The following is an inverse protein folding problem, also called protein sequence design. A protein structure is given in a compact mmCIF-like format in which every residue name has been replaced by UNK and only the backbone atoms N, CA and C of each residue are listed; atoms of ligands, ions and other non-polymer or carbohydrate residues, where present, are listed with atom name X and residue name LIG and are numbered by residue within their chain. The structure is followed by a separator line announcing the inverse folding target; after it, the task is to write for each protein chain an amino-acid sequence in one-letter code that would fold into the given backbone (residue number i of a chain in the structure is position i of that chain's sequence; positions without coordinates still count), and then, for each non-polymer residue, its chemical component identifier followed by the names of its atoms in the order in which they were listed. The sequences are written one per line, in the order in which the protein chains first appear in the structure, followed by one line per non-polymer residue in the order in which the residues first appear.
data_IF_729459075542
#
_entry.id   IF_729459075542
#
_cell.length_a   1.000
_cell.length_b   1.000
_cell.length_c   1.000
_cell.angle_alpha   90.00
_cell.angle_beta   90.00
_cell.angle_gamma   90.00
#
_symmetry.space_group_name_H-M   'P 1'
#
loop_
_entity.id
_entity.type
_entity.pdbx_description
1 polymer ?
#
# COMPACT_ATOMS: atom_id res chain seq x y z
N UNK A 1 -16.75 -14.12 18.25
CA UNK A 1 -16.57 -12.98 17.59
C UNK A 1 -15.37 -12.72 16.65
N UNK A 2 -15.98 -12.71 15.10
CA UNK A 2 -15.14 -13.23 14.10
C UNK A 2 -14.14 -12.22 13.47
N UNK A 3 -12.86 -11.81 13.44
CA UNK A 3 -12.10 -11.85 13.02
C UNK A 3 -11.83 -11.87 11.30
N UNK A 4 -12.94 -10.64 10.35
CA UNK A 4 -12.47 -11.16 9.29
C UNK A 4 -11.47 -10.33 8.47
N UNK A 5 -10.21 -10.93 8.14
CA UNK A 5 -9.14 -10.38 7.51
C UNK A 5 -9.75 -9.86 6.09
N UNK A 6 -9.47 -8.90 5.68
CA UNK A 6 -9.83 -8.87 4.30
C UNK A 6 -8.55 -8.01 3.74
N UNK A 7 -7.97 -8.55 2.89
CA UNK A 7 -6.87 -7.79 2.08
C UNK A 7 -7.54 -7.69 1.00
N UNK A 8 -7.38 -5.95 1.15
CA UNK A 8 -8.17 -5.30 0.12
C UNK A 8 -6.84 -4.91 -1.01
N UNK A 9 -6.70 -5.70 -1.93
CA UNK A 9 -5.86 -5.61 -3.23
C UNK A 9 -6.67 -4.05 -4.33
N UNK A 10 -6.05 -2.89 -3.80
CA UNK A 10 -6.21 -2.33 -4.71
C UNK A 10 -5.26 -1.82 -6.00
N UNK A 11 -5.19 -2.34 -6.95
CA UNK A 11 -4.15 -1.49 -8.39
C UNK A 11 -4.89 -0.54 -8.54
N UNK A 12 -4.21 0.46 -8.15
CA UNK A 12 -4.26 2.00 -8.89
C UNK A 12 -3.42 2.25 -9.80
N UNK A 13 -3.78 1.75 -11.10
CA UNK A 13 -3.20 2.79 -12.08
C UNK A 13 -3.34 4.08 -12.25
N UNK A 14 -2.64 4.79 -11.84
CA UNK A 14 -3.29 6.06 -11.85
C UNK A 14 -2.09 6.99 -13.17
N UNK A 15 -2.85 7.27 -14.23
CA UNK A 15 -2.12 7.87 -15.64
C UNK A 15 -2.91 9.12 -15.52
N UNK A 16 -1.53 9.93 -15.23
CA UNK A 16 -2.03 11.25 -15.34
C UNK A 16 -1.57 12.41 -17.15
N UNK A 17 -2.44 12.62 -17.38
CA UNK A 17 -2.04 13.49 -18.36
C UNK A 17 -1.25 14.77 -17.55
N UNK A 18 0.52 14.91 -18.19
CA UNK A 18 0.91 15.95 -17.30
C UNK A 18 1.47 16.54 -18.77
N UNK A 19 0.87 17.74 -19.56
CA UNK A 19 1.53 18.40 -20.07
C UNK A 19 2.58 19.29 -19.68
N UNK A 20 3.84 18.93 -20.45
CA UNK A 20 5.62 19.31 -20.78
C UNK A 20 5.85 20.64 -19.65
N UNK A 21 4.93 21.58 -19.47
CA UNK A 21 4.98 23.06 -18.97
C UNK A 21 5.40 23.24 -17.45
N UNK A 22 4.91 22.30 -16.50
CA UNK A 22 4.91 23.12 -15.22
C UNK A 22 5.29 22.06 -14.61
N UNK A 23 5.96 22.24 -13.40
CA UNK A 23 6.63 21.46 -12.47
C UNK A 23 5.35 21.50 -11.11
N UNK A 24 4.61 20.01 -11.28
CA UNK A 24 3.25 19.42 -10.82
C UNK A 24 4.34 19.20 -9.61
N UNK A 25 4.11 19.14 -8.66
CA UNK A 25 4.30 18.50 -6.97
C UNK A 25 3.22 17.97 -7.08
N UNK A 26 3.31 16.38 -7.14
CA UNK A 26 2.14 15.53 -7.00
C UNK A 26 2.51 14.77 -5.76
N UNK A 27 1.44 15.34 -4.49
CA UNK A 27 1.10 14.80 -3.29
C UNK A 27 0.59 13.28 -3.45
N UNK A 28 0.89 12.16 -2.98
CA UNK A 28 0.07 10.76 -3.37
C UNK A 28 -0.07 10.65 -1.88
N UNK A 29 -1.18 11.41 -1.17
CA UNK A 29 -1.52 10.98 0.16
C UNK A 29 -2.12 9.38 0.39
N UNK A 30 -1.51 8.26 0.70
CA UNK A 30 -1.74 7.26 0.85
C UNK A 30 -2.45 7.61 2.16
N UNK A 31 -3.92 7.55 2.78
CA UNK A 31 -4.89 7.80 3.65
C UNK A 31 -6.01 6.95 3.68
N UNK A 32 -6.52 6.19 5.32
CA UNK A 32 -7.78 5.48 4.85
C UNK A 32 -9.10 6.15 4.45
N UNK A 33 -9.56 5.44 3.44
CA UNK A 33 -10.56 5.93 3.23
C UNK A 33 -12.09 5.17 3.44
N UNK A 34 -12.77 4.93 4.68
CA UNK A 34 -14.10 4.56 4.85
C UNK A 34 -15.28 5.43 4.07
N UNK A 35 -15.86 4.65 3.69
CA UNK A 35 -17.41 4.90 3.04
C UNK A 35 -17.87 5.48 2.06
N UNK A 36 -18.01 4.83 0.56
CA UNK A 36 -18.72 5.73 -0.17
C UNK A 36 -19.73 4.57 -0.78
N UNK A 37 -20.86 4.32 -0.29
CA UNK A 37 -22.02 3.73 -0.64
C UNK A 37 -22.68 3.92 -1.94
N UNK A 38 -22.42 3.77 -2.66
CA UNK A 38 -23.37 4.33 -4.51
C UNK A 38 -23.96 3.10 -4.50
N UNK A 39 -25.06 2.33 -4.30
CA UNK A 39 -26.32 1.87 -4.64
C UNK A 39 -26.99 2.16 -6.68
N UNK A 40 -27.24 1.01 -7.28
CA UNK A 40 -27.65 1.07 -8.44
C UNK A 40 -27.36 1.83 -9.50
N UNK A 41 -26.57 1.41 -10.79
CA UNK A 41 -26.79 1.75 -11.82
C UNK A 41 -26.81 0.87 -12.98
N UNK A 42 -27.97 1.31 -13.57
CA UNK A 42 -28.47 0.61 -15.16
C UNK A 42 -27.79 1.27 -16.33
N UNK A 43 -27.31 0.76 -16.73
CA UNK A 43 -26.90 1.40 -18.31
C UNK A 43 -27.70 1.78 -19.23
N UNK A 44 -27.72 2.50 -19.97
CA UNK A 44 -28.39 3.03 -21.04
C UNK A 44 -27.75 3.66 -21.85
N UNK A 45 -27.35 3.40 -22.92
CA UNK A 45 -26.38 4.01 -24.20
C UNK A 45 -27.05 5.34 -24.79
N UNK A 46 -26.48 5.98 -25.52
CA UNK A 46 -26.88 6.56 -26.87
C UNK A 46 -25.24 7.68 -27.33
N UNK A 47 -25.58 7.62 -28.74
CA UNK A 47 -23.78 8.31 -29.12
C UNK A 47 -23.83 9.93 -29.36
N UNK A 48 -22.64 9.96 -29.93
CA UNK A 48 -21.96 10.98 -30.49
C UNK A 48 -21.51 12.72 -30.15
N UNK A 49 -20.32 12.96 -30.38
CA UNK A 49 -19.74 14.33 -31.02
C UNK A 49 -19.11 15.10 -29.59
N UNK A 50 -18.14 15.70 -30.10
CA UNK A 50 -17.05 16.54 -29.55
C UNK A 50 -17.21 16.95 -28.24
N UNK A 51 -15.87 17.30 -27.75
CA UNK A 51 -15.53 17.77 -26.90
C UNK A 51 -14.92 17.37 -25.25
N UNK A 52 -13.83 17.53 -24.46
CA UNK A 52 -13.25 16.82 -23.59
C UNK A 52 -13.79 16.11 -22.72
N UNK A 53 -14.15 14.69 -22.96
CA UNK A 53 -14.44 13.26 -21.97
C UNK A 53 -13.07 13.07 -21.13
N UNK A 54 -13.13 13.51 -20.03
CA UNK A 54 -12.90 12.60 -19.15
C UNK A 54 -13.43 11.30 -18.88
N UNK A 55 -12.59 10.30 -19.63
CA UNK A 55 -12.81 8.76 -19.29
C UNK A 55 -12.35 8.74 -18.16
N UNK A 56 -12.98 8.23 -16.47
CA UNK A 56 -11.94 7.74 -15.62
C UNK A 56 -13.08 5.97 -15.91
N UNK A 57 -11.97 5.16 -16.25
CA UNK A 57 -12.29 4.09 -16.47
C UNK A 57 -12.25 2.88 -14.83
N UNK A 58 -13.41 2.96 -14.52
CA UNK A 58 -13.75 2.44 -13.42
C UNK A 58 -14.55 1.22 -13.52
N UNK A 59 -14.19 -0.21 -13.84
CA UNK A 59 -14.96 -1.23 -13.63
C UNK A 59 -14.97 -2.16 -12.61
N UNK A 60 -16.17 -2.28 -12.14
CA UNK A 60 -16.82 -2.93 -11.11
C UNK A 60 -17.00 -4.53 -11.03
N UNK A 61 -17.71 -5.18 -10.71
CA UNK A 61 -17.82 -5.84 -9.08
C UNK A 61 -17.61 -6.76 -8.95
N UNK A 62 -17.70 -7.74 -7.86
CA UNK A 62 -17.07 -8.83 -7.06
C UNK A 62 -17.54 -9.86 -8.04
N UNK A 63 -16.32 -10.82 -8.36
CA UNK A 63 -15.99 -12.21 -8.33
C UNK A 63 -14.89 -12.42 -8.88
N UNK A 64 -13.95 -13.51 -8.24
CA UNK A 64 -12.63 -14.06 -8.14
C UNK A 64 -12.08 -12.87 -8.59
N UNK A 65 -10.52 -12.80 -7.95
CA UNK A 65 -9.10 -12.51 -8.95
C UNK A 65 -8.75 -12.93 -10.22
N UNK A 66 -8.21 -11.58 -10.64
CA UNK A 66 -8.01 -12.01 -12.38
C UNK A 66 -7.13 -13.30 -12.92
N UNK A 67 -8.11 -13.62 -13.97
CA UNK A 67 -6.60 -14.43 -14.66
C UNK A 67 -5.24 -13.32 -14.75
N UNK A 68 -4.38 -13.33 -15.29
CA UNK A 68 -3.59 -12.69 -15.82
C UNK A 68 -4.03 -12.30 -17.20
N UNK A 69 -5.19 -12.53 -17.72
CA UNK A 69 -5.70 -11.22 -18.36
C UNK A 69 -6.58 -9.94 -18.32
N UNK A 70 -6.98 -10.53 -17.01
CA UNK A 70 -7.94 -9.16 -15.97
C UNK A 70 -6.95 -8.28 -15.32
N UNK A 71 -5.25 -8.89 -15.57
CA UNK A 71 -4.83 -7.45 -15.18
C UNK A 71 -4.82 -6.18 -16.29
N UNK A 72 -6.13 -5.50 -16.52
CA UNK A 72 -6.41 -4.94 -17.85
C UNK A 72 -5.17 -4.31 -18.42
N UNK A 73 -4.90 -4.32 -19.98
CA UNK A 73 -4.16 -4.28 -20.56
C UNK A 73 -3.68 -2.95 -20.31
N UNK A 74 -2.33 -2.22 -20.27
CA UNK A 74 -2.39 -0.87 -20.32
C UNK A 74 -2.64 -0.06 -20.74
N UNK A 75 -3.85 1.26 -20.72
CA UNK A 75 -4.27 2.08 -22.10
C UNK A 75 -3.11 2.49 -22.83
N UNK A 76 -3.84 1.79 -24.01
CA UNK A 76 -2.82 2.20 -25.36
C UNK A 76 -3.08 3.57 -25.47
N UNK A 77 -2.02 4.26 -25.35
CA UNK A 77 -1.54 5.60 -25.37
C UNK A 77 -1.20 5.43 -26.69
N UNK A 78 -1.95 6.40 -27.92
CA UNK A 78 -1.41 6.77 -29.16
C UNK A 78 -0.27 7.09 -29.34
N UNK A 79 0.37 8.41 -28.23
CA UNK A 79 1.79 8.74 -29.07
C UNK A 79 2.64 8.30 -27.29
N UNK A 80 3.40 7.39 -27.38
CA UNK A 80 3.92 6.90 -25.86
C UNK A 80 5.33 7.57 -25.71
N UNK A 81 5.83 8.71 -26.41
CA UNK A 81 6.63 9.63 -26.54
C UNK A 81 6.29 10.93 -25.44
N UNK A 82 4.83 11.18 -25.53
CA UNK A 82 4.60 12.36 -24.67
C UNK A 82 3.74 12.09 -23.55
N UNK A 83 4.52 10.89 -22.70
CA UNK A 83 3.87 10.54 -21.39
C UNK A 83 4.85 9.99 -20.83
N UNK A 84 4.82 9.87 -19.25
CA UNK A 84 5.88 9.41 -18.21
C UNK A 84 5.20 8.74 -17.80
N UNK A 85 5.39 7.24 -17.77
CA UNK A 85 4.58 6.15 -17.14
C UNK A 85 4.93 5.65 -15.72
N UNK A 86 4.28 5.40 -14.94
CA UNK A 86 4.83 4.47 -13.85
C UNK A 86 3.33 3.64 -12.92
N UNK A 87 3.74 2.92 -12.25
CA UNK A 87 2.59 2.39 -11.38
C UNK A 87 2.56 1.70 -9.96
N UNK A 88 1.91 1.92 -9.25
CA UNK A 88 2.19 1.79 -8.02
C UNK A 88 1.23 0.27 -7.61
N UNK A 89 2.09 -0.91 -7.33
CA UNK A 89 1.30 -1.89 -6.61
C UNK A 89 0.99 -1.67 -5.31
N UNK A 90 0.38 -1.38 -4.61
CA UNK A 90 0.16 -1.26 -3.51
C UNK A 90 -0.51 -2.00 -2.81
N UNK A 91 -0.25 -2.27 -1.73
CA UNK A 91 -1.39 -3.11 -0.52
C UNK A 91 -1.57 -2.72 0.66
N UNK A 92 -2.48 -3.07 1.71
CA UNK A 92 -2.64 -2.63 3.46
C UNK A 92 -3.17 -3.43 4.40
N UNK A 93 -3.26 -3.88 5.32
CA UNK A 93 -3.95 -4.70 5.98
C UNK A 93 -3.83 -6.26 6.01
N UNK A 94 -2.11 -6.49 5.32
CA UNK A 94 -2.20 -7.55 5.32
C UNK A 94 -1.48 -8.48 6.35
N UNK A 95 -2.62 -9.23 6.68
CA UNK A 95 -2.35 -9.87 8.15
C UNK A 95 -1.37 -11.36 8.05
N UNK A 96 -2.06 -11.71 7.04
CA UNK A 96 -2.52 -13.51 6.32
C UNK A 96 -0.96 -13.70 5.12
N UNK A 97 0.02 -14.64 5.27
CA UNK A 97 0.89 -14.77 4.10
C UNK A 97 0.36 -15.83 2.94
N UNK A 98 -0.82 -16.53 3.83
CA UNK A 98 -1.34 -17.63 3.40
C UNK A 98 -2.96 -17.35 2.58
N UNK A 99 -3.14 -18.09 0.97
CA UNK A 99 -4.30 -17.83 0.53
C UNK A 99 -5.45 -18.26 1.40
N UNK A 100 -6.59 -17.45 1.22
CA UNK A 100 -8.23 -17.74 1.90
C UNK A 100 -8.91 -18.73 1.29
N UNK A 101 -9.96 -19.00 1.50
CA UNK A 101 -10.90 -20.31 0.96
C UNK A 101 -10.56 -21.02 -0.19
N UNK A 102 -9.47 -21.69 0.55
CA UNK A 102 -9.04 -23.18 -0.28
C UNK A 102 -7.50 -22.28 -0.85
N UNK A 103 -7.08 -21.34 -1.07
CA UNK A 103 -6.42 -20.74 -2.09
C UNK A 103 -7.12 -19.93 -3.14
N UNK A 104 -8.47 -19.99 -3.20
CA UNK A 104 -8.86 -18.95 -4.23
C UNK A 104 -8.60 -17.31 -3.88
N UNK A 105 -8.64 -16.96 -3.01
CA UNK A 105 -8.49 -15.08 -1.99
C UNK A 105 -7.40 -14.78 -1.86
N UNK A 106 -6.41 -14.12 -2.43
CA UNK A 106 -5.14 -13.33 -1.65
C UNK A 106 -3.98 -14.13 -1.69
N UNK A 107 -3.27 -14.14 -0.76
CA UNK A 107 -2.15 -14.73 -0.64
C UNK A 107 -1.14 -14.08 -1.43
N UNK A 108 0.47 -14.13 -0.80
CA UNK A 108 1.47 -13.09 -1.23
C UNK A 108 2.34 -13.82 -2.63
N UNK A 109 2.01 -15.01 -2.75
CA UNK A 109 2.75 -15.68 -3.79
C UNK A 109 2.15 -14.88 -5.08
N UNK A 110 0.45 -14.57 -4.75
CA UNK A 110 -0.57 -14.45 -6.21
C UNK A 110 0.15 -13.09 -6.30
N UNK A 111 0.63 -12.28 -5.01
CA UNK A 111 0.81 -10.61 -5.26
C UNK A 111 2.43 -10.89 -6.02
N UNK A 112 3.08 -11.68 -5.59
CA UNK A 112 4.63 -11.99 -6.11
C UNK A 112 4.41 -12.48 -8.06
N UNK A 113 3.57 -12.53 -8.26
CA UNK A 113 3.09 -13.19 -9.58
C UNK A 113 2.76 -11.52 -10.41
N UNK A 114 1.84 -10.99 -10.03
CA UNK A 114 1.07 -9.87 -10.21
C UNK A 114 2.53 -8.68 -10.31
N UNK A 115 3.65 -8.62 -9.56
CA UNK A 115 4.57 -7.76 -9.16
C UNK A 115 5.17 -7.98 -10.80
N UNK A 116 5.69 -9.11 -10.93
CA UNK A 116 6.18 -9.96 -11.30
C UNK A 116 6.10 -9.07 -12.86
N UNK A 117 4.44 -9.33 -13.19
CA UNK A 117 3.81 -9.11 -14.67
C UNK A 117 4.11 -7.39 -14.50
N UNK A 118 3.72 -7.15 -13.80
CA UNK A 118 3.67 -4.93 -13.62
C UNK A 118 5.09 -5.19 -13.88
N UNK A 119 6.48 -5.85 -13.53
CA UNK A 119 7.58 -5.12 -13.86
C UNK A 119 8.18 -5.56 -15.30
N UNK A 120 7.22 -6.43 -15.70
CA UNK A 120 7.55 -6.87 -17.32
C UNK A 120 6.80 -5.64 -18.16
N UNK A 121 6.06 -5.23 -17.88
CA UNK A 121 4.89 -3.86 -18.34
C UNK A 121 5.44 -2.60 -18.66
N UNK A 122 5.67 -2.63 -16.88
CA UNK A 122 6.42 -1.20 -16.47
C UNK A 122 7.47 -1.11 -15.80
N UNK A 123 8.97 -1.00 -15.70
CA UNK A 123 10.43 -1.07 -14.69
C UNK A 123 9.88 0.29 -14.06
N UNK A 124 9.19 1.56 -14.29
CA UNK A 124 9.06 2.34 -13.13
C UNK A 124 7.61 1.76 -12.33
N UNK A 125 7.64 0.24 -11.70
CA UNK A 125 6.71 0.19 -10.81
C UNK A 125 7.36 0.37 -9.78
N UNK A 126 6.22 0.44 -8.82
CA UNK A 126 6.75 0.82 -7.46
C UNK A 126 5.75 0.23 -6.28
N UNK A 127 6.58 -0.74 -5.57
CA UNK A 127 5.56 -1.67 -4.69
C UNK A 127 5.72 -1.07 -3.27
N UNK A 128 4.04 -0.78 -2.62
CA UNK A 128 4.25 -0.05 -1.66
C UNK A 128 3.03 -0.86 -0.73
N UNK A 129 3.26 -0.61 0.46
CA UNK A 129 2.50 -1.27 1.49
C UNK A 129 1.95 0.29 2.41
N UNK A 130 0.44 0.30 2.59
CA UNK A 130 0.23 0.83 3.86
C UNK A 130 -0.17 1.19 5.12
N UNK A 131 1.15 0.37 5.26
CA UNK A 131 0.69 -0.43 7.21
C UNK A 131 0.26 -1.30 7.31
N UNK A 132 -0.16 -1.80 8.72
CA UNK A 132 -0.84 -3.17 9.26
C UNK A 132 -0.24 -4.26 8.56
N UNK A 133 0.86 -4.67 9.05
CA UNK A 133 1.26 -5.83 8.31
C UNK A 133 2.23 -6.83 9.33
N UNK A 134 2.71 -6.21 10.40
CA UNK A 134 3.88 -7.06 11.05
C UNK A 134 2.75 -7.74 12.17
N UNK A 135 1.54 -7.15 12.39
CA UNK A 135 0.39 -7.44 13.67
C UNK A 135 -1.21 -6.98 12.88
N UNK A 136 -2.09 -7.29 13.19
CA UNK A 136 -2.14 -8.78 13.48
C UNK A 136 -1.73 -10.30 12.82
N UNK A 137 -1.40 -11.08 13.26
CA UNK A 137 -0.84 -11.98 12.50
C UNK A 137 -1.14 -13.36 13.25
N UNK A 138 -1.89 -14.19 12.82
CA UNK A 138 -1.95 -15.85 13.81
C UNK A 138 -0.34 -16.58 13.77
N UNK A 139 0.17 -16.70 12.26
CA UNK A 139 1.47 -16.95 12.44
C UNK A 139 3.16 -16.10 13.17
N UNK A 140 1.76 -14.31 13.14
CA UNK A 140 3.17 -14.14 14.09
C UNK A 140 3.25 -14.41 15.65
N UNK A 141 2.18 -14.99 16.06
CA UNK A 141 1.76 -15.36 17.36
C UNK A 141 2.72 -16.81 17.57
N UNK A 142 3.05 -17.88 16.58
CA UNK A 142 3.84 -18.84 16.84
C UNK A 142 5.39 -18.87 17.42
N UNK A 143 5.84 -19.60 17.78
CA UNK A 143 7.46 -20.02 18.54
C UNK A 143 8.27 -20.44 17.24
N UNK A 144 9.14 -19.54 16.95
CA UNK A 144 10.46 -20.87 16.32
C UNK A 144 11.86 -19.90 16.68
N UNK A 145 12.64 -21.29 17.32
CA UNK A 145 13.89 -20.67 17.93
C UNK A 145 13.28 -20.61 19.01
N UNK A 146 13.00 -20.80 19.94
CA UNK A 146 12.67 -19.96 21.15
C UNK A 146 12.69 -18.76 21.53
N UNK A 147 11.55 -18.07 20.41
CA UNK A 147 11.14 -16.65 20.16
C UNK A 147 9.54 -16.96 19.32
N UNK A 148 8.58 -15.91 19.88
CA UNK A 148 7.28 -15.76 18.61
C UNK A 148 8.24 -14.67 17.40
N UNK A 149 7.73 -15.05 16.41
CA UNK A 149 8.10 -14.49 15.43
C UNK A 149 7.75 -13.00 14.55
N UNK A 150 6.71 -12.68 15.72
CA UNK A 150 6.44 -11.24 15.71
C UNK A 150 6.92 -10.63 14.16
N UNK A 151 5.89 -10.70 13.38
CA UNK A 151 6.05 -10.29 12.11
C UNK A 151 7.37 -10.49 11.01
N UNK A 152 8.47 -11.22 11.74
CA UNK A 152 9.70 -11.87 11.09
C UNK A 152 9.12 -12.60 9.65
N UNK A 153 8.01 -13.30 10.00
CA UNK A 153 7.51 -14.06 8.82
C UNK A 153 7.20 -13.03 7.45
N UNK A 154 6.22 -11.88 7.94
CA UNK A 154 6.09 -10.87 7.14
C UNK A 154 6.93 -10.17 6.33
N UNK A 155 7.66 -9.35 7.19
CA UNK A 155 9.05 -9.10 6.75
C UNK A 155 10.36 -10.05 5.75
N UNK A 156 10.20 -11.29 6.46
CA UNK A 156 10.76 -11.46 5.24
C UNK A 156 10.13 -11.99 3.33
N UNK A 157 8.80 -12.21 3.91
CA UNK A 157 8.15 -12.35 2.59
C UNK A 157 7.99 -11.04 1.85
N UNK A 158 8.22 -9.80 2.73
CA UNK A 158 8.20 -8.63 2.05
C UNK A 158 9.45 -8.13 1.05
N UNK A 159 10.57 -8.68 2.14
CA UNK A 159 12.14 -8.54 1.15
C UNK A 159 11.69 -9.51 0.08
N UNK A 160 11.31 -10.69 0.35
CA UNK A 160 11.70 -11.64 -0.90
C UNK A 160 10.81 -10.66 -2.12
N UNK A 161 9.57 -10.21 -1.98
CA UNK A 161 8.82 -9.84 -3.08
C UNK A 161 9.81 -8.58 -3.52
N UNK A 162 10.02 -8.04 -2.61
CA UNK A 162 11.17 -6.56 -3.18
C UNK A 162 9.74 -5.29 -3.29
N UNK A 163 9.51 -5.22 -1.73
CA UNK A 163 8.71 -4.07 -1.28
C UNK A 163 9.90 -2.94 -1.67
N UNK A 164 9.10 -1.81 -1.95
CA UNK A 164 9.77 -0.78 -2.13
C UNK A 164 9.85 0.17 -0.30
N UNK A 165 8.58 0.71 -0.58
CA UNK A 165 8.06 1.40 0.43
C UNK A 165 7.13 1.23 1.41
N UNK A 166 6.84 1.11 3.26
CA UNK A 166 5.87 0.87 3.57
C UNK A 166 5.31 2.11 4.58
N UNK A 167 4.26 2.39 4.72
CA UNK A 167 3.75 3.28 6.26
C UNK A 167 4.00 2.32 7.21
N UNK A 168 3.93 3.03 8.40
CA UNK A 168 3.60 2.08 9.68
C UNK A 168 2.43 2.44 9.90
N UNK A 169 1.48 1.34 9.96
CA UNK A 169 0.01 1.48 10.25
C UNK A 169 -0.43 1.52 11.98
N UNK A 170 -1.22 1.79 12.07
CA UNK A 170 -1.50 1.92 13.94
C UNK A 170 -1.31 0.25 14.52
N UNK A 171 -1.61 -1.20 13.77
CA UNK A 171 -0.92 -2.28 14.14
C UNK A 171 0.37 -2.75 14.40
N UNK A 172 1.48 -1.71 13.45
CA UNK A 172 2.52 -1.82 13.95
C UNK A 172 3.19 -1.96 15.80
N UNK A 173 2.41 -1.19 16.32
CA UNK A 173 2.86 -0.64 17.38
C UNK A 173 1.98 -1.24 18.70
N UNK A 174 1.46 -2.83 18.22
CA UNK A 174 0.85 -3.71 18.84
C UNK A 174 1.93 -4.31 19.22
N UNK A 175 3.22 -4.58 18.98
CA UNK A 175 4.57 -5.20 19.49
C UNK A 175 5.10 -4.16 20.32
N UNK A 176 6.13 -5.31 20.95
CA UNK A 176 7.08 -4.42 22.34
C UNK A 176 7.83 -3.65 21.34
N UNK A 177 8.47 -2.50 22.11
CA UNK A 177 9.22 -1.61 20.84
C UNK A 177 10.57 -2.73 20.45
N UNK A 178 11.28 -3.06 21.16
CA UNK A 178 11.94 -4.13 20.81
C UNK A 178 11.90 -4.78 19.96
N UNK A 179 11.05 -5.75 19.94
CA UNK A 179 10.01 -6.43 18.33
C UNK A 179 10.56 -5.42 17.57
N UNK A 180 9.60 -4.36 17.25
CA UNK A 180 9.10 -3.88 16.26
C UNK A 180 10.55 -3.08 15.18
N UNK A 181 11.57 -2.20 16.40
CA UNK A 181 12.84 -1.72 16.09
C UNK A 181 13.19 -3.17 15.29
N UNK A 182 13.29 -4.36 16.05
CA UNK A 182 14.10 -5.45 15.05
C UNK A 182 13.44 -5.63 13.66
N UNK A 183 12.04 -5.59 13.44
CA UNK A 183 11.45 -5.48 12.54
C UNK A 183 11.46 -4.34 11.22
N UNK A 184 12.01 -3.38 12.13
CA UNK A 184 12.68 -2.61 11.17
C UNK A 184 13.89 -2.50 10.81
N UNK A 185 14.59 -3.14 11.40
CA UNK A 185 16.18 -3.05 10.72
C UNK A 185 16.02 -4.80 10.30
N UNK A 186 14.86 -5.53 9.86
CA UNK A 186 15.78 -6.15 9.22
C UNK A 186 15.03 -6.57 8.04
N UNK A 187 13.49 -5.31 7.89
CA UNK A 187 13.32 -4.97 6.37
C UNK A 187 14.37 -4.33 5.32
N UNK A 188 14.83 -5.03 4.46
CA UNK A 188 15.29 -4.61 3.01
C UNK A 188 14.41 -3.06 2.08
N UNK A 189 13.49 -2.15 2.74
CA UNK A 189 12.64 -1.39 2.27
C UNK A 189 12.65 -0.20 3.38
N UNK A 190 11.93 0.73 2.56
CA UNK A 190 11.93 2.09 3.66
C UNK A 190 10.59 2.17 4.37
N UNK A 191 10.92 2.05 5.62
CA UNK A 191 10.01 2.81 6.33
C UNK A 191 9.54 4.40 6.07
N UNK A 192 7.59 4.52 6.00
CA UNK A 192 7.51 6.20 5.89
C UNK A 192 6.95 6.57 7.09
N UNK A 193 7.19 7.21 7.64
CA UNK A 193 6.25 7.84 8.97
C UNK A 193 6.22 9.19 8.95
N UNK A 194 5.49 10.42 8.64
CA UNK A 194 5.38 11.34 8.85
C UNK A 194 5.28 12.48 10.04
N UNK A 195 4.14 11.57 10.64
CA UNK A 195 3.65 11.94 12.25
C UNK A 195 4.26 10.98 13.04
N UNK A 196 5.07 10.15 13.01
CA UNK A 196 5.57 9.26 14.40
C UNK A 196 7.08 9.82 15.08
N UNK A 197 7.10 10.05 16.08
CA UNK A 197 8.05 10.62 16.87
C UNK A 197 8.65 9.39 17.88
N UNK A 198 10.03 9.70 18.57
CA UNK A 198 10.45 9.15 19.50
C UNK A 198 9.67 9.99 21.19
N UNK A 199 9.15 8.71 21.72
CA UNK A 199 8.53 9.85 22.86
C UNK A 199 9.00 10.76 23.57
N UNK A 200 8.49 12.32 23.94
CA UNK A 200 9.16 13.29 24.48
C UNK A 200 9.84 14.13 23.58
N UNK A 201 9.99 13.85 22.21
CA UNK A 201 11.56 14.34 21.34
C UNK A 201 10.30 14.72 19.34
N UNK A 202 10.77 15.28 18.82
CA UNK A 202 10.85 15.56 17.41
C UNK A 202 11.30 14.83 16.69
N UNK A 203 12.25 13.76 16.89
CA UNK A 203 13.33 12.74 16.05
C UNK A 203 12.13 11.98 15.29
N UNK A 204 12.11 11.75 14.33
CA UNK A 204 11.15 10.56 13.81
C UNK A 204 11.63 8.92 14.45
N UNK A 205 10.68 8.26 14.59
CA UNK A 205 10.74 7.12 15.03
C UNK A 205 12.26 6.00 15.10
N UNK A 206 13.01 5.29 15.36
CA UNK A 206 13.68 4.86 15.24
C UNK A 206 14.37 4.82 13.53
N UNK A 207 14.74 4.45 12.67
CA UNK A 207 15.02 4.45 11.11
C UNK A 207 13.71 4.91 10.42
N UNK A 208 12.82 5.34 10.66
CA UNK A 208 11.90 5.64 9.49
C UNK A 208 12.45 7.21 9.30
N UNK A 209 11.88 7.21 7.63
CA UNK A 209 11.97 8.82 7.01
C UNK A 209 10.53 9.20 6.80
N UNK A 210 10.65 10.53 6.94
CA UNK A 210 9.06 11.43 7.28
C UNK A 210 8.76 11.19 5.58
N UNK A 211 9.44 11.49 4.52
CA UNK A 211 9.05 11.34 3.77
C UNK A 211 9.84 10.78 2.52
N UNK A 212 9.34 10.68 1.12
CA UNK A 212 10.09 9.93 0.23
C UNK A 212 9.64 10.66 -0.83
N UNK A 213 10.82 11.32 -1.71
CA UNK A 213 10.87 12.39 -3.58
C UNK A 213 11.47 10.88 -3.90
N UNK A 214 10.73 10.51 -4.94
CA UNK A 214 10.47 9.83 -5.92
C UNK A 214 10.60 10.79 -7.20
N UNK A 215 11.89 10.34 -7.87
CA UNK A 215 11.84 11.15 -9.62
C UNK A 215 11.84 9.69 -10.57
N UNK A 216 11.14 9.99 -11.39
CA UNK A 216 10.57 9.36 -12.46
C UNK A 216 10.85 9.97 -13.55
N UNK A 217 12.08 10.24 -14.65
CA UNK A 217 12.28 10.68 -15.88
C UNK A 217 12.41 11.83 -15.41
N UNK A 218 11.31 13.49 -15.66
CA UNK A 218 11.65 14.68 -15.10
C UNK A 218 10.35 15.17 -13.88
N UNK A 219 9.42 14.01 -13.35
CA UNK A 219 8.40 13.54 -12.64
C UNK A 219 8.91 13.44 -11.32
N UNK A 220 8.21 14.70 -10.17
CA UNK A 220 8.93 14.03 -9.10
C UNK A 220 7.89 13.95 -7.97
N UNK A 221 7.93 12.59 -7.47
CA UNK A 221 6.82 12.25 -6.95
C UNK A 221 6.71 12.00 -5.15
N UNK A 222 6.26 12.63 -4.44
CA UNK A 222 5.91 13.16 -2.77
C UNK A 222 5.45 11.91 -2.37
N UNK A 223 6.34 10.88 -1.15
CA UNK A 223 5.35 9.78 -0.86
C UNK A 223 5.17 10.13 0.75
N UNK A 224 4.28 10.16 1.21
CA UNK A 224 3.81 10.83 3.20
C UNK A 224 3.07 9.70 3.22
N UNK A 225 4.03 9.27 4.56
CA UNK A 225 3.11 7.95 5.29
C UNK A 225 2.32 8.19 6.25
N UNK A 226 1.31 8.31 6.84
CA UNK A 226 0.12 8.70 7.93
C UNK A 226 0.20 7.67 8.58
N UNK A 227 -0.07 7.52 10.14
CA UNK A 227 -0.52 6.94 10.92
C UNK A 227 -1.57 7.37 11.52
N UNK A 228 -2.62 7.05 11.53
CA UNK A 228 -4.05 7.39 12.60
C UNK A 228 -3.76 7.04 14.29
N UNK A 229 -3.52 7.97 15.00
CA UNK A 229 -3.66 7.82 16.55
C UNK A 229 -4.95 7.35 16.39
N UNK A 230 -5.19 5.77 16.59
CA UNK A 230 -6.37 5.31 17.60
C UNK A 230 -6.47 5.19 19.12
N UNK A 231 -5.78 5.98 19.27
CA UNK A 231 -5.57 5.98 21.08
C UNK A 231 -6.34 6.45 21.53
N UNK A 232 -8.06 6.83 21.13
CA UNK A 232 -8.96 7.47 22.03
C UNK A 232 -9.96 6.55 23.32
N UNK A 233 -9.06 5.69 23.25
CA UNK A 233 -9.47 4.58 24.48
C UNK A 233 -8.71 4.57 25.60
N UNK A 234 -9.06 3.97 26.68
CA UNK A 234 -8.42 3.73 27.88
C UNK A 234 -7.22 2.95 27.89
N UNK A 235 -6.85 2.04 26.59
CA UNK A 235 -5.91 1.48 26.53
C UNK A 235 -4.31 2.02 25.90
N UNK A 236 -4.02 3.00 26.44
CA UNK A 236 -3.08 4.00 26.26
C UNK A 236 -1.77 3.71 25.10
N UNK A 237 -1.65 4.71 24.34
CA UNK A 237 -0.56 4.99 23.74
C UNK A 237 0.58 4.03 23.40
N UNK A 238 1.37 3.77 22.58
CA UNK A 238 2.55 2.62 22.72
C UNK A 238 3.73 3.46 23.80
N UNK A 239 3.93 2.81 25.03
CA UNK A 239 4.54 3.84 25.48
C UNK A 239 5.90 4.27 25.42
N UNK A 240 6.53 4.03 23.98
CA UNK A 240 7.72 4.62 23.65
C UNK A 240 7.96 5.37 22.00
N UNK A 241 6.84 5.51 21.53
CA UNK A 241 5.96 6.37 20.41
C UNK A 241 4.99 7.75 20.59
N UNK A 242 5.28 8.57 20.20
CA UNK A 242 4.31 9.94 19.84
C UNK A 242 3.60 9.95 18.61
N UNK A 243 2.60 9.77 18.12
CA UNK A 243 1.67 10.05 17.01
C UNK A 243 0.53 11.43 17.04
N UNK A 244 1.48 12.02 16.12
CA UNK A 244 0.40 13.43 16.14
C UNK A 244 -0.50 13.00 15.26
N UNK A 245 -1.87 13.76 16.08
CA UNK A 245 -3.33 13.49 15.00
C UNK A 245 -3.11 14.45 14.55
N UNK A 246 -4.14 14.21 13.25
CA UNK A 246 -4.48 14.94 11.39
C UNK A 246 -5.00 16.18 12.00
#
# INVERSE_FOLDING_TARGET
MGCRSKVELNVCQVTFLISLCSIAVILAVFGWFRGIDIGDYKASSTSSKSNNKVAAVVHAPLRAMPHADDIGSPPLLNNAHSYVQWTFLQMNDVYELKPLGGGNKGGMARVATIRKLLLQENPNTITVVSGDVVSPSALGNSIVNGSMLNGRQMIGTLNVLGLNYAALGNHEFDLKETSLRRRLNESKFEWIGSNIYELNTTKPFHNIIPYKILTIANVKIVLIGLTIDDNLGPSSAPAYVHITSQ
#
